data_IF_164054818016
#
_entry.id   IF_164054818016
#
_cell.length_a   1.000
_cell.length_b   1.000
_cell.length_c   1.000
_cell.angle_alpha   90.00
_cell.angle_beta   90.00
_cell.angle_gamma   90.00
#
_symmetry.space_group_name_H-M   'P 1'
#
loop_
_entity.id
_entity.type
_entity.pdbx_description
1 polymer ?
#
# COMPACT_ATOMS: atom_id res chain seq x y z
N UNK A 1 8.06 6.43 15.51
CA UNK A 1 6.87 6.81 15.67
C UNK A 1 6.30 7.86 14.53
N UNK A 2 5.55 7.18 13.53
CA UNK A 2 5.36 8.37 12.56
C UNK A 2 3.97 7.56 12.27
N UNK A 3 2.82 8.53 11.50
CA UNK A 3 1.59 7.96 11.01
C UNK A 3 2.12 7.77 9.58
N UNK A 4 1.21 7.09 8.91
CA UNK A 4 1.49 6.67 7.38
C UNK A 4 0.03 7.02 6.74
N UNK A 5 -0.07 8.20 5.66
CA UNK A 5 -1.20 8.24 4.97
C UNK A 5 -1.24 8.05 3.54
N UNK A 6 -2.10 6.78 2.81
CA UNK A 6 -2.11 5.98 1.65
C UNK A 6 -2.82 6.66 0.94
N UNK A 7 -2.65 7.76 0.00
CA UNK A 7 -4.07 8.00 -1.11
C UNK A 7 -3.81 7.31 -2.47
N UNK A 8 -4.76 6.81 -3.05
CA UNK A 8 -5.51 6.53 -4.27
C UNK A 8 -4.44 5.59 -4.88
N UNK A 9 -3.78 4.66 -3.76
CA UNK A 9 -2.37 4.09 -4.37
C UNK A 9 -2.73 2.92 -5.73
N UNK A 10 -1.81 2.84 -6.71
CA UNK A 10 -1.91 2.21 -7.52
C UNK A 10 -0.62 1.34 -7.94
N UNK A 11 -1.00 -0.25 -8.32
CA UNK A 11 0.55 -0.90 -8.78
C UNK A 11 -0.45 -2.17 -9.66
N UNK A 12 0.45 -2.35 -10.65
CA UNK A 12 0.38 -3.52 -11.40
C UNK A 12 1.72 -3.90 -12.00
N UNK A 13 1.34 -4.87 -12.70
CA UNK A 13 2.65 -5.37 -13.49
C UNK A 13 2.20 -5.85 -14.70
N UNK A 14 2.26 -5.18 -15.96
CA UNK A 14 1.83 -5.27 -17.45
C UNK A 14 0.51 -5.47 -17.52
N UNK A 15 -0.30 -6.10 -17.81
CA UNK A 15 -1.60 -6.05 -18.04
C UNK A 15 -2.41 -6.14 -16.75
N UNK A 16 -1.83 -6.69 -15.40
CA UNK A 16 -2.40 -7.17 -14.26
C UNK A 16 -2.36 -5.87 -13.16
N UNK A 17 -3.53 -5.05 -12.94
CA UNK A 17 -3.39 -4.02 -11.99
C UNK A 17 -3.93 -5.01 -10.10
N UNK A 18 -3.00 -4.59 -9.36
CA UNK A 18 -2.49 -5.73 -8.14
C UNK A 18 -3.05 -4.68 -7.09
N UNK A 19 -3.12 -3.48 -6.61
CA UNK A 19 -3.63 -2.68 -5.87
C UNK A 19 -4.50 -0.99 -7.14
N UNK A 20 -5.52 -1.55 -6.48
CA UNK A 20 -7.24 -0.69 -7.14
C UNK A 20 -7.25 0.43 -6.40
N UNK A 21 -6.41 1.37 -6.18
CA UNK A 21 -6.61 2.55 -5.62
C UNK A 21 -7.00 2.70 -3.93
N UNK A 22 -6.02 2.43 -3.12
CA UNK A 22 -5.93 1.84 -1.98
C UNK A 22 -6.07 3.01 -1.25
N UNK A 23 -6.92 4.09 -0.59
CA UNK A 23 -6.76 4.86 0.65
C UNK A 23 -6.67 3.79 1.68
N UNK A 24 -5.77 4.30 2.63
CA UNK A 24 -5.31 4.11 3.90
C UNK A 24 -4.67 4.86 4.82
N UNK A 25 -4.87 4.99 6.02
CA UNK A 25 -4.78 5.65 7.39
C UNK A 25 -3.94 4.39 8.33
N UNK A 26 -2.71 5.33 8.87
CA UNK A 26 -2.18 4.28 10.30
C UNK A 26 -1.94 5.12 10.75
N UNK A 27 -2.32 5.15 12.22
CA UNK A 27 -2.13 5.92 13.28
C UNK A 27 -0.84 6.00 13.51
N UNK A 28 0.12 6.64 14.59
CA UNK A 28 1.30 6.69 15.27
C UNK A 28 1.04 4.97 16.46
N UNK A 29 1.72 4.36 16.86
CA UNK A 29 1.78 3.25 17.71
C UNK A 29 0.37 2.23 16.73
N UNK A 30 -0.06 2.17 15.86
CA UNK A 30 -1.15 1.44 15.52
C UNK A 30 -0.34 -0.20 15.38
N UNK A 31 -1.01 -0.93 15.50
CA UNK A 31 -0.57 -2.52 15.35
C UNK A 31 -1.25 -2.95 14.21
N UNK A 32 -1.12 -2.98 12.77
CA UNK A 32 -2.29 -3.04 11.57
C UNK A 32 -1.82 -4.72 11.09
N UNK A 33 -2.81 -5.96 10.54
CA UNK A 33 -2.36 -6.68 9.82
C UNK A 33 -3.01 -7.10 9.05
N UNK A 34 -2.55 -7.28 7.74
CA UNK A 34 -3.38 -7.47 6.27
C UNK A 34 -3.70 -8.75 6.33
N UNK A 35 -5.14 -8.77 6.01
CA UNK A 35 -5.63 -10.27 5.75
C UNK A 35 -6.08 -10.68 4.29
N UNK A 36 -5.98 -11.61 3.80
CA UNK A 36 -6.81 -12.25 2.67
C UNK A 36 -6.11 -13.21 1.11
N UNK A 37 -6.54 -13.64 0.61
CA UNK A 37 -6.14 -14.74 -0.02
C UNK A 37 -4.53 -14.83 -0.46
N UNK A 38 -4.10 -15.81 -1.50
CA UNK A 38 -2.75 -14.96 -1.79
C UNK A 38 -3.22 -14.87 -3.11
N UNK A 39 -1.78 -14.30 -3.40
CA UNK A 39 -2.44 -13.23 -4.90
C UNK A 39 -3.43 -12.14 -4.38
N UNK A 40 -4.01 -11.75 -2.96
CA UNK A 40 -4.71 -10.38 -3.51
C UNK A 40 -4.00 -9.01 -2.89
N UNK A 41 -2.54 -9.15 -3.18
CA UNK A 41 -1.68 -8.14 -3.04
C UNK A 41 -0.89 -7.56 -2.23
N UNK A 42 -1.42 -8.00 -0.43
CA UNK A 42 -0.48 -7.83 0.49
C UNK A 42 0.56 -7.41 0.61
N UNK A 43 1.93 -8.28 -0.15
CA UNK A 43 3.27 -8.18 -0.39
C UNK A 43 3.51 -7.20 -1.38
N UNK A 44 2.85 -7.12 -2.31
CA UNK A 44 2.89 -5.73 -3.40
C UNK A 44 2.55 -4.20 -2.15
N UNK A 45 1.23 -4.23 -1.33
CA UNK A 45 1.37 -3.17 -0.19
C UNK A 45 2.35 -3.12 0.23
N UNK A 46 2.67 -4.13 1.33
CA UNK A 46 3.93 -3.69 2.13
C UNK A 46 5.14 -3.46 1.40
N UNK A 47 5.68 -3.85 0.33
CA UNK A 47 6.72 -3.74 -0.47
C UNK A 47 6.65 -1.97 -0.74
N UNK A 48 5.28 -1.80 -1.48
CA UNK A 48 5.57 -0.09 -1.79
C UNK A 48 5.18 0.59 -0.52
N UNK A 49 5.07 0.49 0.91
CA UNK A 49 4.72 1.53 2.19
C UNK A 49 6.35 1.42 1.96
N UNK A 50 7.49 0.35 2.05
CA UNK A 50 8.74 0.05 2.56
C UNK A 50 9.42 1.05 1.34
N UNK A 51 9.43 1.41 0.27
CA UNK A 51 9.56 1.97 -0.91
C UNK A 51 10.40 1.58 -1.64
N UNK A 52 10.15 -0.16 -1.73
CA UNK A 52 10.68 -1.07 -2.33
C UNK A 52 10.53 -1.39 -3.89
N UNK A 53 9.08 -1.18 -4.26
CA UNK A 53 8.35 -0.64 -5.35
C UNK A 53 8.02 0.76 -5.91
N UNK A 54 8.12 0.69 -7.26
CA UNK A 54 7.59 1.95 -7.53
C UNK A 54 6.33 2.17 -8.02
N UNK A 55 5.71 3.18 -7.99
CA UNK A 55 4.28 3.00 -7.85
C UNK A 55 3.78 3.60 -9.17
N UNK A 56 2.66 3.09 -9.47
CA UNK A 56 1.86 3.55 -11.17
C UNK A 56 1.07 4.57 -10.85
N UNK A 57 0.76 5.10 -9.61
CA UNK A 57 -0.13 6.13 -9.02
C UNK A 57 -0.42 6.40 -7.58
N UNK A 58 -1.22 7.46 -7.33
CA UNK A 58 -0.93 7.88 -5.76
C UNK A 58 -0.03 8.03 -4.92
N UNK A 59 -0.29 8.33 -3.86
CA UNK A 59 0.92 8.90 -2.91
C UNK A 59 0.83 8.01 -1.44
N UNK A 60 2.11 7.76 -1.23
CA UNK A 60 2.62 7.22 0.29
C UNK A 60 3.03 8.71 1.11
N UNK A 61 2.51 9.30 2.34
CA UNK A 61 2.93 10.17 2.88
C UNK A 61 3.20 10.08 4.42
N UNK A 62 4.08 10.17 5.47
CA UNK A 62 3.92 10.55 6.77
C UNK A 62 2.67 11.36 6.71
N UNK A 63 1.78 11.09 7.66
CA UNK A 63 0.64 11.42 8.12
C UNK A 63 1.00 12.76 9.18
#
# INVERSE_FOLDING_TARGET
>A
MASIRIENLRKGFGALEVLKGIDLGIADGEFVCFLGPSGCGKSTLLRSIAGLEELDGGAIRPA
#
